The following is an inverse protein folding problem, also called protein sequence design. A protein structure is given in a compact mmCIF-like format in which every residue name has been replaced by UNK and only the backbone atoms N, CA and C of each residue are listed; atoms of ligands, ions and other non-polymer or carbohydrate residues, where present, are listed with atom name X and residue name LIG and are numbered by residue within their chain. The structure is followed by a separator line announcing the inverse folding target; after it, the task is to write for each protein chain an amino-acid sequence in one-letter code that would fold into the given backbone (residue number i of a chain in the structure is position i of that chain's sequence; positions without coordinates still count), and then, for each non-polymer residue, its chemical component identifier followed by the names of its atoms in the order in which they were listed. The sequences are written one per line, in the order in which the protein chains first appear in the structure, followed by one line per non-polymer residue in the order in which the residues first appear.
data_IF_572898018497
#
_entry.id   IF_572898018497
#
_cell.length_a   1.000
_cell.length_b   1.000
_cell.length_c   1.000
_cell.angle_alpha   90.00
_cell.angle_beta   90.00
_cell.angle_gamma   90.00
#
_symmetry.space_group_name_H-M   'P 1'
#
loop_
_entity.id
_entity.type
_entity.pdbx_description
1 polymer ?
#
# COMPACT_ATOMS: atom_id res chain seq x y z
N UNK A 1 9.03 1.23 14.71
CA UNK A 1 7.54 1.36 15.01
C UNK A 1 7.29 1.96 13.35
N UNK A 2 6.23 0.55 13.51
CA UNK A 2 5.76 0.14 12.25
C UNK A 2 4.43 1.05 11.96
N UNK A 3 4.67 2.04 10.74
CA UNK A 3 3.50 2.92 10.21
C UNK A 3 2.26 2.08 9.85
N UNK A 4 1.15 3.16 10.26
CA UNK A 4 -0.14 2.57 9.76
C UNK A 4 -0.52 3.54 8.05
N UNK A 5 -0.26 3.16 7.11
CA UNK A 5 -1.03 3.66 5.79
C UNK A 5 -2.36 3.32 5.48
N UNK A 6 -3.51 4.24 5.33
CA UNK A 6 -4.83 3.95 5.34
C UNK A 6 -5.55 4.08 3.87
N UNK A 7 -5.69 2.39 2.97
CA UNK A 7 -5.82 2.45 1.63
C UNK A 7 -7.45 3.20 1.97
N UNK A 8 -7.65 3.73 0.93
CA UNK A 8 -9.03 4.80 0.76
C UNK A 8 -9.54 4.04 -0.63
N UNK A 9 -8.76 3.36 -0.59
CA UNK A 9 -9.72 2.69 -2.46
C UNK A 9 -11.36 2.13 -2.57
N UNK A 10 -11.92 1.52 -0.88
CA UNK A 10 -12.47 1.20 -1.05
C UNK A 10 -14.17 2.56 -0.36
N UNK A 11 -13.64 3.13 0.13
CA UNK A 11 -14.44 4.73 0.23
C UNK A 11 -14.60 5.39 -1.28
N UNK A 12 -13.69 4.83 -2.25
CA UNK A 12 -13.73 5.88 -3.30
C UNK A 12 -14.97 4.59 -3.99
N UNK A 13 -14.62 3.54 -4.13
CA UNK A 13 -15.68 2.74 -4.24
C UNK A 13 -16.71 2.50 -4.55
N UNK A 14 -17.03 2.72 -2.58
CA UNK A 14 -18.79 3.23 -2.36
C UNK A 14 -19.48 4.32 -2.95
N UNK A 15 -18.50 5.27 -2.63
CA UNK A 15 -18.91 6.64 -3.82
C UNK A 15 -19.60 6.74 -4.83
N UNK A 16 -18.67 5.17 -5.94
CA UNK A 16 -18.71 5.00 -7.03
C UNK A 16 -19.59 4.15 -7.69
N UNK A 17 -20.56 3.43 -6.26
CA UNK A 17 -21.70 2.51 -6.89
C UNK A 17 -22.76 3.81 -7.10
N UNK A 18 -22.85 5.15 -6.75
CA UNK A 18 -24.08 6.10 -6.99
C UNK A 18 -23.45 7.14 -7.68
N UNK A 19 -24.11 8.02 -8.52
CA UNK A 19 -23.90 9.08 -8.88
C UNK A 19 -24.03 10.54 -7.75
N UNK A 20 -22.84 10.29 -6.57
CA UNK A 20 -22.74 11.28 -5.53
C UNK A 20 -21.45 11.79 -5.44
N UNK A 21 -21.18 12.57 -4.22
CA UNK A 21 -19.74 13.00 -4.24
C UNK A 21 -19.84 12.24 -2.54
N UNK A 22 -20.48 11.81 -2.01
CA UNK A 22 -20.63 10.48 -0.75
C UNK A 22 -20.23 8.85 -1.07
N UNK A 23 -19.33 8.57 -0.25
CA UNK A 23 -18.52 9.10 1.27
C UNK A 23 -17.49 10.04 -0.16
N UNK A 24 -17.11 10.93 0.93
CA UNK A 24 -15.89 12.17 0.20
C UNK A 24 -14.73 11.17 0.59
N UNK A 25 -13.46 11.22 0.05
CA UNK A 25 -12.05 10.48 -0.13
C UNK A 25 -11.39 11.44 1.19
N UNK A 26 -11.48 12.61 0.21
CA UNK A 26 -11.29 13.89 1.30
C UNK A 26 -11.71 13.72 3.05
N UNK A 27 -12.65 13.52 3.04
CA UNK A 27 -13.22 13.47 4.55
C UNK A 27 -12.53 12.19 4.84
N UNK A 28 -12.70 11.58 4.57
CA UNK A 28 -12.47 10.00 5.09
C UNK A 28 -11.04 10.29 5.35
N UNK A 29 -10.05 11.03 4.75
CA UNK A 29 -8.43 10.93 4.77
C UNK A 29 -8.72 11.90 5.65
N UNK A 30 -9.15 12.65 5.96
CA UNK A 30 -9.20 13.59 7.58
C UNK A 30 -9.19 12.80 8.45
N UNK A 31 -10.31 12.21 8.56
CA UNK A 31 -10.84 11.53 9.95
C UNK A 31 -9.56 10.06 9.75
N UNK A 32 -9.36 9.38 8.98
CA UNK A 32 -7.84 8.58 9.05
C UNK A 32 -7.16 9.43 10.01
N UNK A 33 -6.77 10.19 9.34
CA UNK A 33 -5.73 11.14 10.24
C UNK A 33 -5.80 11.40 11.86
N UNK A 34 -6.90 11.95 11.97
CA UNK A 34 -7.88 12.33 13.48
C UNK A 34 -7.81 11.37 14.28
N UNK A 35 -7.28 9.85 13.44
CA UNK A 35 -7.52 8.64 13.84
C UNK A 35 -5.96 8.34 14.38
N UNK A 36 -5.40 8.90 14.18
CA UNK A 36 -3.40 8.20 13.69
C UNK A 36 -3.13 7.72 12.94
N UNK A 37 -3.73 7.77 11.50
CA UNK A 37 -2.74 7.29 10.34
C UNK A 37 -1.56 8.31 10.33
N UNK A 38 -0.20 7.41 9.75
CA UNK A 38 0.51 7.87 9.61
C UNK A 38 0.76 7.93 7.85
N UNK A 39 0.13 7.35 7.30
CA UNK A 39 -0.10 7.24 5.87
C UNK A 39 -1.52 7.17 5.17
N UNK A 40 -1.61 7.73 3.90
CA UNK A 40 -2.54 7.55 3.10
C UNK A 40 -2.28 6.84 1.64
N UNK A 41 -3.09 6.11 1.58
CA UNK A 41 -2.20 5.17 -0.01
C UNK A 41 -3.81 4.99 -0.79
N UNK A 42 -3.60 4.97 -1.97
CA UNK A 42 -4.40 4.84 -2.96
C UNK A 42 -3.85 4.65 -4.51
N UNK A 43 -4.83 3.88 -4.92
CA UNK A 43 -4.58 3.07 -5.86
C UNK A 43 -5.48 3.73 -7.50
N UNK A 44 -5.19 4.51 -8.12
CA UNK A 44 -5.78 5.32 -9.25
C UNK A 44 -5.67 3.97 -10.02
N UNK A 45 -6.82 3.25 -10.71
CA UNK A 45 -6.59 2.63 -12.25
C UNK A 45 -7.06 2.99 -13.26
N UNK A 46 -6.99 2.24 -14.57
CA UNK A 46 -7.05 3.38 -15.45
C UNK A 46 -8.76 3.45 -15.98
N UNK A 47 -9.44 2.08 -15.39
CA UNK A 47 -10.92 2.67 -15.64
C UNK A 47 -11.82 3.12 -14.30
N UNK A 48 -10.75 4.30 -13.65
CA UNK A 48 -11.15 4.75 -12.67
C UNK A 48 -12.27 4.05 -11.50
N UNK A 49 -12.66 2.79 -11.69
CA UNK A 49 -13.33 2.47 -10.41
C UNK A 49 -13.56 2.55 -9.36
N UNK A 50 -12.64 3.06 -8.95
CA UNK A 50 -12.55 3.72 -7.37
C UNK A 50 -11.79 5.25 -7.39
N UNK A 51 -10.30 5.32 -6.82
CA UNK A 51 -9.74 6.39 -6.65
C UNK A 51 -9.38 6.75 -8.37
N UNK A 52 -9.94 8.08 -8.44
CA UNK A 52 -9.89 9.13 -9.73
C UNK A 52 -8.68 9.76 -9.46
N UNK A 53 -7.80 10.41 -10.73
CA UNK A 53 -7.11 11.22 -11.17
C UNK A 53 -7.22 12.32 -10.13
N UNK A 54 -8.55 13.17 -10.20
CA UNK A 54 -8.78 14.49 -9.29
C UNK A 54 -8.98 13.77 -7.65
N UNK A 55 -9.06 12.80 -7.15
CA UNK A 55 -9.09 12.36 -5.54
C UNK A 55 -7.50 12.44 -5.70
N UNK A 56 -6.58 12.24 -5.83
CA UNK A 56 -4.88 12.00 -5.83
C UNK A 56 -4.59 13.43 -5.89
N UNK A 57 -4.79 13.54 -6.40
CA UNK A 57 -4.74 15.50 -6.85
C UNK A 57 -5.14 16.49 -5.59
N UNK A 58 -6.69 16.17 -5.01
CA UNK A 58 -7.17 16.68 -3.92
C UNK A 58 -6.34 16.24 -2.43
N UNK A 59 -5.82 14.95 -2.15
CA UNK A 59 -5.25 14.67 -1.30
C UNK A 59 -4.13 14.65 -1.34
N UNK A 60 -2.73 14.82 -2.34
CA UNK A 60 -2.03 15.37 -2.21
C UNK A 60 -2.11 16.81 -2.09
N UNK A 61 -2.72 17.76 -2.15
CA UNK A 61 -2.77 19.21 -1.88
C UNK A 61 -3.20 19.37 -0.01
N UNK A 62 -4.24 18.37 -0.15
CA UNK A 62 -4.63 18.45 1.37
C UNK A 62 -3.05 18.01 2.75
N UNK A 63 -2.40 16.66 2.03
CA UNK A 63 -1.44 16.45 2.75
C UNK A 63 0.05 17.29 2.84
N UNK A 64 0.29 18.19 1.62
CA UNK A 64 1.08 19.39 1.91
C UNK A 64 1.12 20.31 2.66
N UNK A 65 -0.48 20.11 3.41
CA UNK A 65 -0.51 21.84 4.21
C UNK A 65 0.48 21.62 5.41
N UNK A 66 0.76 22.49 5.79
CA UNK A 66 1.87 22.75 7.19
C UNK A 66 1.04 21.60 8.57
N UNK A 67 0.10 21.19 8.72
CA UNK A 67 -0.40 20.61 9.61
C UNK A 67 -0.55 18.77 9.45
N UNK A 68 -0.50 18.83 8.07
CA UNK A 68 -0.65 17.03 7.49
C UNK A 68 0.56 16.72 7.29
N UNK A 69 2.10 17.51 7.46
CA UNK A 69 3.19 17.46 6.71
C UNK A 69 3.93 16.02 7.83
N UNK A 70 3.39 15.74 8.24
CA UNK A 70 3.38 13.92 8.94
C UNK A 70 3.01 12.49 8.29
N UNK A 71 2.42 12.83 7.29
CA UNK A 71 1.20 11.46 6.71
C UNK A 71 1.83 11.96 5.45
N UNK A 72 2.31 10.74 4.99
CA UNK A 72 2.79 10.13 3.77
C UNK A 72 1.55 10.05 2.74
N UNK A 73 1.80 10.21 1.41
CA UNK A 73 1.03 10.21 0.45
C UNK A 73 1.48 8.84 -0.50
N UNK A 74 0.99 7.64 -0.29
CA UNK A 74 1.34 6.41 -1.06
C UNK A 74 0.28 6.18 -2.43
N UNK A 75 1.43 6.07 -3.46
CA UNK A 75 0.40 6.09 -4.77
C UNK A 75 0.98 4.99 -5.44
N UNK A 76 -0.22 3.66 -5.73
CA UNK A 76 -0.11 2.35 -5.89
C UNK A 76 -0.70 2.22 -7.57
N UNK A 77 0.20 1.51 -8.36
CA UNK A 77 -0.35 1.35 -9.69
C UNK A 77 1.05 0.94 -10.55
N UNK A 78 0.19 0.22 -11.90
CA UNK A 78 0.96 -0.48 -12.68
C UNK A 78 1.99 0.58 -13.53
N UNK A 79 2.93 0.85 -13.80
CA UNK A 79 3.31 1.82 -14.60
C UNK A 79 3.63 1.53 -16.16
N UNK A 80 3.09 0.42 -16.66
CA UNK A 80 2.73 0.73 -18.30
C UNK A 80 0.88 0.93 -18.25
N UNK A 81 0.07 1.17 -17.11
CA UNK A 81 -1.07 1.98 -18.18
C UNK A 81 -0.53 3.48 -18.29
N UNK A 82 -0.97 3.55 -19.68
CA UNK A 82 -0.93 4.60 -20.12
C UNK A 82 -2.45 5.23 -20.25
N UNK A 83 -2.14 6.81 -20.66
CA UNK A 83 -3.59 7.99 -20.96
C UNK A 83 -4.41 6.81 -21.26
N UNK A 84 -5.67 7.14 -21.08
CA UNK A 84 -6.91 6.88 -21.84
C UNK A 84 -7.74 7.51 -22.09
N UNK A 85 -9.06 8.01 -22.92
CA UNK A 85 -9.84 8.47 -23.35
C UNK A 85 -10.83 9.02 -22.33
N UNK A 86 -10.95 7.97 -21.28
CA UNK A 86 -11.60 8.53 -19.74
C UNK A 86 -11.21 9.77 -19.01
N UNK A 87 -10.01 10.27 -19.24
CA UNK A 87 -9.63 11.34 -18.46
C UNK A 87 -8.21 10.75 -17.65
N UNK A 88 -8.26 9.59 -17.67
CA UNK A 88 -6.58 9.23 -16.90
C UNK A 88 -5.39 9.59 -17.54
N UNK A 89 -4.95 10.09 -16.50
CA UNK A 89 -3.39 10.48 -17.40
C UNK A 89 -2.47 9.34 -17.77
N UNK A 90 -2.53 8.39 -17.42
CA UNK A 90 -1.30 7.18 -16.93
C UNK A 90 -1.09 7.72 -16.18
N UNK A 91 -0.43 6.69 -15.40
CA UNK A 91 0.13 5.94 -14.00
C UNK A 91 1.24 7.22 -13.70
N UNK A 92 2.44 6.88 -14.80
CA UNK A 92 3.19 7.86 -14.01
C UNK A 92 3.45 9.39 -14.22
N UNK A 93 2.72 9.75 -15.12
CA UNK A 93 2.36 10.82 -14.96
C UNK A 93 1.67 11.57 -14.15
N UNK A 94 0.57 10.77 -13.21
CA UNK A 94 0.45 11.35 -12.51
C UNK A 94 1.03 11.50 -11.03
N UNK A 95 2.15 10.32 -11.07
CA UNK A 95 2.44 10.22 -10.06
C UNK A 95 3.65 11.20 -9.86
N UNK A 96 4.30 11.79 -11.45
CA UNK A 96 5.06 12.79 -11.50
C UNK A 96 4.27 14.13 -11.56
N UNK A 97 3.33 14.03 -11.59
CA UNK A 97 2.48 15.93 -11.25
C UNK A 97 2.54 15.95 -9.67
N UNK A 98 2.05 14.49 -9.40
CA UNK A 98 1.56 15.20 -7.26
C UNK A 98 2.95 14.70 -7.10
N UNK A 99 3.88 14.09 -7.36
CA UNK A 99 5.14 14.06 -6.14
C UNK A 99 4.49 13.41 -5.24
N UNK A 100 4.60 11.76 -4.85
CA UNK A 100 4.00 11.47 -3.32
C UNK A 100 5.06 11.16 -2.59
N UNK A 101 5.03 11.14 -1.32
CA UNK A 101 6.29 10.50 -0.65
C UNK A 101 6.63 9.13 -1.00
N UNK A 102 5.64 8.25 -1.68
CA UNK A 102 5.80 7.00 -1.86
C UNK A 102 4.89 6.37 -2.75
N UNK A 103 5.80 5.77 -4.02
CA UNK A 103 5.09 5.18 -5.46
C UNK A 103 4.94 3.65 -4.98
N UNK A 104 4.31 2.84 -4.85
CA UNK A 104 4.30 1.63 -5.13
C UNK A 104 3.83 0.59 -6.27
N UNK A 105 5.19 0.68 -6.89
CA UNK A 105 4.68 -0.30 -8.33
C UNK A 105 4.18 -1.65 -8.10
N UNK A 106 3.24 -1.80 -8.86
CA UNK A 106 2.14 -3.16 -8.78
C UNK A 106 2.03 -3.66 -10.05
N UNK A 107 1.95 -4.82 -10.16
CA UNK A 107 1.92 -5.52 -11.50
C UNK A 107 0.15 -5.92 -12.32
N UNK A 108 -0.68 -5.06 -11.75
CA UNK A 108 -1.74 -5.39 -12.41
C UNK A 108 -2.20 -5.24 -13.16
N UNK A 109 -3.03 -6.10 -13.96
CA UNK A 109 -3.74 -5.69 -15.15
C UNK A 109 -4.93 -5.04 -14.94
N UNK A 110 -6.00 -4.73 -16.38
CA UNK A 110 -7.18 -4.20 -16.23
C UNK A 110 -8.16 -5.13 -15.69
N UNK A 111 -8.08 -6.21 -16.01
CA UNK A 111 -9.17 -7.40 -15.76
C UNK A 111 -9.11 -7.88 -14.32
N UNK A 112 -8.13 -7.87 -13.43
CA UNK A 112 -8.10 -7.91 -12.15
C UNK A 112 -9.13 -7.15 -10.89
N UNK A 113 -9.56 -7.89 -10.37
CA UNK A 113 -10.37 -6.91 -9.12
C UNK A 113 -9.31 -6.52 -8.33
N UNK A 114 -8.63 -7.23 -7.76
CA UNK A 114 -7.55 -6.31 -6.82
C UNK A 114 -6.24 -6.65 -6.98
N UNK A 115 -5.47 -6.56 -6.35
CA UNK A 115 -3.68 -6.86 -6.61
C UNK A 115 -4.00 -8.27 -5.90
N UNK A 116 -3.16 -9.14 -7.15
CA UNK A 116 -3.38 -10.69 -6.36
C UNK A 116 -2.45 -11.75 -6.05
N UNK A 117 -1.22 -10.68 -6.80
CA UNK A 117 0.44 -11.19 -6.96
C UNK A 117 1.43 -10.31 -7.21
N UNK A 118 2.93 -10.73 -6.62
CA UNK A 118 3.69 -9.89 -6.71
C UNK A 118 4.09 -9.78 -8.20
N UNK A 119 5.25 -8.72 -8.42
CA UNK A 119 6.28 -8.49 -9.72
C UNK A 119 6.66 -10.03 -9.84
N UNK A 120 6.67 -10.55 -11.35
CA UNK A 120 7.80 -11.24 -11.59
C UNK A 120 9.09 -10.62 -12.46
N UNK A 121 9.60 -10.19 -11.41
CA UNK A 121 10.96 -9.32 -12.81
C UNK A 121 11.43 -10.38 -13.82
N UNK A 122 11.96 -11.41 -13.71
CA UNK A 122 11.97 -11.68 -15.09
C UNK A 122 11.30 -11.51 -16.06
N UNK A 123 9.80 -11.36 -16.30
CA UNK A 123 9.07 -11.13 -17.30
C UNK A 123 8.82 -9.69 -17.69
N UNK A 124 9.15 -8.74 -17.05
CA UNK A 124 9.39 -7.61 -17.02
C UNK A 124 9.64 -6.79 -18.66
N UNK A 125 8.76 -6.29 -19.50
CA UNK A 125 9.48 -5.95 -20.89
C UNK A 125 9.86 -4.45 -21.04
N UNK A 126 10.16 -3.78 -20.25
CA UNK A 126 10.38 -2.16 -20.05
C UNK A 126 11.62 -2.13 -19.00
N UNK A 127 12.28 -0.78 -19.36
CA UNK A 127 13.17 -0.38 -18.23
C UNK A 127 12.90 0.05 -17.05
N UNK A 128 12.54 -0.74 -16.31
CA UNK A 128 12.13 -0.71 -14.83
C UNK A 128 12.81 0.08 -14.08
N UNK A 129 14.38 -0.31 -14.15
CA UNK A 129 15.61 0.44 -12.99
C UNK A 129 15.71 1.66 -13.39
N UNK A 130 15.52 1.79 -14.57
CA UNK A 130 15.74 3.16 -15.47
C UNK A 130 14.46 4.25 -15.02
N UNK A 131 13.00 3.62 -14.75
CA UNK A 131 12.20 4.27 -14.37
C UNK A 131 11.95 4.66 -12.83
N UNK A 132 12.72 3.01 -12.03
CA UNK A 132 12.86 3.70 -10.41
C UNK A 132 13.72 4.62 -10.22
N UNK A 133 15.11 4.62 -11.02
CA UNK A 133 16.01 5.93 -10.67
C UNK A 133 15.40 7.55 -11.18
N UNK A 134 14.36 7.01 -12.06
CA UNK A 134 13.68 8.67 -12.67
C UNK A 134 13.05 8.84 -11.58
N UNK A 135 12.06 8.11 -10.55
CA UNK A 135 11.44 8.47 -9.44
C UNK A 135 12.15 8.43 -8.69
N UNK A 136 13.30 8.51 -8.63
CA UNK A 136 14.37 8.77 -6.80
C UNK A 136 14.74 9.65 -7.19
N UNK A 137 14.98 10.44 -8.20
CA UNK A 137 15.35 11.72 -8.90
C UNK A 137 14.92 12.95 -8.36
N UNK A 138 13.43 12.72 -8.27
CA UNK A 138 12.25 13.53 -8.76
C UNK A 138 12.15 13.38 -6.79
N UNK A 139 12.92 12.78 -5.84
CA UNK A 139 12.60 12.56 -4.10
C UNK A 139 11.16 11.76 -4.00
N UNK A 140 10.56 10.72 -5.46
CA UNK A 140 9.63 9.60 -4.76
C UNK A 140 10.35 8.29 -3.98
N UNK A 141 9.94 7.66 -2.88
CA UNK A 141 10.56 6.81 -2.87
C UNK A 141 9.88 5.78 -3.40
N UNK A 142 10.82 4.47 -3.78
CA UNK A 142 9.85 3.44 -4.58
C UNK A 142 10.00 2.06 -3.78
N UNK A 143 8.80 1.54 -4.19
CA UNK A 143 8.22 0.51 -3.12
C UNK A 143 8.02 -0.63 -4.54
N UNK A 144 7.85 -2.08 -4.58
CA UNK A 144 7.82 -2.79 -5.40
C UNK A 144 6.99 -3.71 -4.54
N UNK A 145 5.77 -4.07 -5.37
CA UNK A 145 4.76 -5.39 -4.44
C UNK A 145 5.47 -6.90 -5.28
N UNK A 146 5.79 -7.54 -4.24
CA UNK A 146 6.25 -8.82 -4.12
C UNK A 146 5.42 -9.91 -3.49
N UNK A 147 5.88 -11.28 -3.53
CA UNK A 147 5.55 -12.46 -2.87
C UNK A 147 6.63 -12.79 -1.89
N UNK A 148 6.83 -13.89 -1.40
CA UNK A 148 7.93 -14.19 -0.67
C UNK A 148 9.17 -14.98 -1.15
N UNK A 149 9.06 -15.01 -2.18
CA UNK A 149 9.72 -16.19 -3.31
C UNK A 149 11.37 -14.72 -2.97
N UNK A 150 12.24 -15.63 -2.79
CA UNK A 150 14.11 -14.90 -2.30
C UNK A 150 14.19 -14.61 -3.69
N UNK A 151 14.07 -15.28 -4.61
CA UNK A 151 14.66 -14.92 -6.02
C UNK A 151 13.98 -13.19 -6.32
N UNK A 152 13.20 -13.53 -6.35
CA UNK A 152 12.27 -12.14 -6.74
C UNK A 152 13.18 -11.08 -5.30
N UNK A 153 12.63 -10.89 -4.23
CA UNK A 153 13.08 -10.59 -3.46
C UNK A 153 14.69 -9.66 -3.70
N UNK A 154 15.85 -10.63 -4.07
CA UNK A 154 17.33 -10.25 -4.80
C UNK A 154 16.90 -9.73 -6.00
N UNK A 155 16.29 -9.74 -6.87
CA UNK A 155 15.63 -8.79 -8.23
C UNK A 155 15.43 -7.57 -7.81
N UNK A 156 14.76 -7.97 -6.90
CA UNK A 156 13.76 -6.36 -6.30
C UNK A 156 14.94 -5.16 -6.20
N UNK A 157 16.15 -5.96 -5.47
CA UNK A 157 16.80 -4.98 -4.97
C UNK A 157 17.82 -4.75 -6.34
N UNK A 158 18.30 -5.43 -7.27
CA UNK A 158 18.97 -5.06 -8.66
C UNK A 158 18.05 -4.08 -9.42
N UNK A 159 16.98 -4.35 -9.61
CA UNK A 159 16.06 -3.30 -9.84
C UNK A 159 16.19 -2.00 -9.29
N UNK A 160 16.83 -1.73 -8.28
CA UNK A 160 16.72 -0.47 -7.39
C UNK A 160 16.24 0.11 -6.52
N UNK A 161 15.38 -0.95 -6.22
CA UNK A 161 13.37 -0.32 -5.33
C UNK A 161 14.35 0.31 -3.71
N UNK A 162 14.08 0.83 -2.93
CA UNK A 162 14.35 1.19 -1.56
C UNK A 162 13.31 0.05 -0.88
N UNK A 163 12.17 0.14 -0.85
CA UNK A 163 11.09 -0.81 -0.21
C UNK A 163 10.67 -1.78 -1.04
N UNK A 164 10.36 -3.14 -0.51
CA UNK A 164 9.16 -4.01 -1.08
C UNK A 164 7.99 -3.85 -0.24
N UNK A 165 6.99 -3.58 -1.09
CA UNK A 165 5.68 -4.56 -0.35
C UNK A 165 5.08 -5.96 -0.65
N UNK A 166 5.07 -6.61 0.97
CA UNK A 166 4.73 -8.05 0.76
C UNK A 166 3.48 -8.21 0.28
N UNK A 167 3.15 -8.95 -0.23
CA UNK A 167 1.44 -9.78 -0.23
C UNK A 167 1.13 -10.19 0.61
N UNK A 168 0.40 -10.22 1.30
CA UNK A 168 -0.26 -10.63 2.38
C UNK A 168 -1.17 -11.53 2.42
N UNK A 169 -2.10 -11.69 1.15
CA UNK A 169 -3.01 -12.59 1.26
C UNK A 169 -2.69 -14.26 1.75
N UNK A 170 -1.85 -14.83 1.51
CA UNK A 170 -1.84 -16.00 2.00
C UNK A 170 -1.54 -16.46 3.03
N UNK A 171 -0.77 -15.22 4.13
CA UNK A 171 -1.03 -15.72 5.00
C UNK A 171 -2.07 -15.02 5.44
N UNK A 172 -3.01 -14.15 5.53
CA UNK A 172 -4.56 -14.07 5.62
C UNK A 172 -5.45 -15.22 5.20
N UNK A 173 -5.24 -15.89 4.40
CA UNK A 173 -5.73 -17.11 4.33
C UNK A 173 -5.49 -18.59 4.74
N UNK A 174 -4.45 -18.22 5.47
CA UNK A 174 -3.94 -19.34 6.27
C UNK A 174 -4.02 -19.05 7.63
N UNK A 175 -4.52 -17.87 8.01
CA UNK A 175 -4.76 -17.82 9.35
C UNK A 175 -5.32 -18.75 10.10
N UNK A 176 -4.91 -18.69 11.37
CA UNK A 176 -6.32 -20.40 12.25
C UNK A 176 -6.29 -21.41 11.57
N UNK A 177 -5.48 -21.59 10.32
CA UNK A 177 -5.58 -22.97 9.64
C UNK A 177 -4.17 -23.91 9.97
N UNK A 178 -3.99 -24.59 9.78
CA UNK A 178 -2.93 -25.65 9.95
C UNK A 178 -1.10 -25.33 9.42
N UNK A 179 -1.65 -24.67 8.05
CA UNK A 179 -0.42 -24.01 6.95
C UNK A 179 -0.25 -22.92 8.08
N UNK A 180 -0.86 -21.95 9.14
CA UNK A 180 -0.34 -20.38 8.86
C UNK A 180 1.22 -20.41 9.40
N UNK A 181 1.33 -21.67 10.51
CA UNK A 181 3.26 -21.39 10.85
C UNK A 181 4.31 -21.31 9.62
N UNK A 182 3.68 -22.32 8.82
CA UNK A 182 4.59 -22.49 6.99
C UNK A 182 4.72 -21.23 6.51
N UNK A 183 3.36 -20.80 6.70
CA UNK A 183 3.67 -19.80 5.90
C UNK A 183 3.76 -18.22 6.15
N UNK A 184 3.45 -18.10 7.57
CA UNK A 184 4.13 -17.14 8.15
C UNK A 184 5.49 -16.78 8.26
N UNK A 185 6.71 -18.64 8.69
CA UNK A 185 7.91 -18.66 8.19
C UNK A 185 8.30 -18.36 7.24
N UNK A 186 7.64 -18.05 5.98
CA UNK A 186 7.99 -17.39 4.76
C UNK A 186 7.98 -16.55 4.79
N UNK A 187 6.81 -15.53 5.37
CA UNK A 187 7.58 -14.13 5.73
C UNK A 187 8.35 -13.33 6.50
N UNK A 188 8.82 -14.49 7.72
CA UNK A 188 9.82 -13.81 8.15
C UNK A 188 11.10 -14.04 7.65
N UNK A 189 11.21 -14.98 6.75
CA UNK A 189 12.39 -15.61 5.84
C UNK A 189 12.44 -14.12 4.70
N UNK A 190 11.27 -13.90 4.52
CA UNK A 190 11.27 -12.51 3.00
C UNK A 190 11.64 -11.64 3.35
N UNK A 191 11.42 -10.78 4.88
CA UNK A 191 11.19 -9.74 5.83
C UNK A 191 12.89 -9.69 6.15
N UNK A 192 13.46 -10.59 6.40
CA UNK A 192 15.12 -10.86 7.06
C UNK A 192 16.15 -10.68 6.32
N UNK A 193 15.43 -11.38 4.51
CA UNK A 193 16.15 -11.40 3.66
C UNK A 193 16.44 -10.15 3.11
N UNK A 194 15.22 -9.15 2.75
CA UNK A 194 15.10 -8.12 2.39
C UNK A 194 15.91 -7.09 3.11
N UNK A 195 16.05 -7.03 4.74
CA UNK A 195 16.67 -6.36 5.46
C UNK A 195 18.15 -6.70 5.14
N UNK A 196 18.65 -7.85 5.73
CA UNK A 196 19.93 -8.02 5.05
C UNK A 196 20.41 -7.27 3.45
N UNK A 197 19.40 -7.30 2.79
CA UNK A 197 19.62 -6.42 1.43
C UNK A 197 19.66 -4.77 1.27
N UNK A 198 19.58 -4.44 2.55
CA UNK A 198 19.06 -3.14 2.75
C UNK A 198 17.74 -2.49 2.32
N UNK A 199 16.73 -3.37 1.60
CA UNK A 199 15.35 -3.01 1.70
C UNK A 199 14.62 -2.86 2.60
N UNK A 200 13.77 -1.64 2.78
CA UNK A 200 12.67 -1.70 3.63
C UNK A 200 12.02 -2.80 3.53
N UNK A 201 10.75 -2.97 4.65
CA UNK A 201 10.29 -3.80 4.03
C UNK A 201 8.39 -3.30 4.45
N UNK A 202 7.36 -3.27 3.93
CA UNK A 202 6.29 -2.71 3.91
C UNK A 202 5.30 -4.10 3.85
N UNK A 203 4.42 -4.45 4.20
CA UNK A 203 3.08 -5.40 4.02
C UNK A 203 1.96 -4.86 4.03
N UNK A 204 1.09 -5.50 3.06
CA UNK A 204 -0.28 -4.92 2.98
C UNK A 204 -1.35 -6.35 2.50
N UNK A 205 -2.17 -5.47 1.83
CA UNK A 205 -3.51 -6.22 1.23
C UNK A 205 -4.68 -6.75 2.19
N UNK A 206 -4.34 -7.91 2.60
CA UNK A 206 -5.49 -8.81 3.71
C UNK A 206 -5.38 -9.00 5.38
N UNK A 207 -4.79 -7.86 5.58
CA UNK A 207 -4.40 -7.75 7.59
C UNK A 207 -5.48 -7.08 7.96
N UNK A 208 -5.68 -7.92 9.00
CA UNK A 208 -7.02 -7.13 9.97
C UNK A 208 -6.93 -7.35 10.95
N UNK A 209 -7.55 -7.03 11.70
CA UNK A 209 -7.52 -6.53 13.92
C UNK A 209 -7.16 -8.17 14.30
N UNK A 210 -7.78 -9.02 13.43
CA UNK A 210 -7.43 -10.12 14.40
C UNK A 210 -5.85 -11.09 13.75
N UNK A 211 -5.36 -10.74 12.63
CA UNK A 211 -4.36 -11.47 11.92
C UNK A 211 -2.89 -10.74 12.25
N UNK A 212 -3.52 -9.29 12.31
CA UNK A 212 -2.34 -8.31 12.52
C UNK A 212 -1.36 -8.61 13.47
N UNK A 213 -1.81 -8.56 14.40
CA UNK A 213 -0.91 -8.97 16.10
C UNK A 213 0.41 -10.07 15.61
N UNK A 214 -0.25 -11.29 15.13
CA UNK A 214 0.94 -12.15 15.62
C UNK A 214 1.58 -11.88 13.81
N UNK A 215 1.17 -10.72 13.04
CA UNK A 215 1.98 -10.50 12.12
C UNK A 215 3.11 -9.64 12.25
N UNK A 216 2.99 -8.70 12.42
CA UNK A 216 3.90 -7.66 13.49
C UNK A 216 4.69 -8.10 14.47
N UNK A 217 4.23 -9.09 15.30
CA UNK A 217 5.14 -9.69 16.23
C UNK A 217 5.96 -10.55 15.86
N UNK A 218 5.61 -11.36 14.69
CA UNK A 218 6.47 -12.63 14.29
C UNK A 218 7.58 -12.13 13.06
N UNK A 219 6.93 -11.36 11.80
CA UNK A 219 7.65 -10.91 11.29
C UNK A 219 8.69 -9.58 11.31
N UNK A 220 9.86 -9.67 11.43
CA UNK A 220 10.68 -8.75 11.91
C UNK A 220 10.59 -7.04 10.53
N UNK A 221 11.04 -6.26 11.69
CA UNK A 221 11.03 -4.54 11.05
C UNK A 221 10.41 -4.24 10.35
N UNK A 222 9.07 -4.23 9.85
CA UNK A 222 8.25 -4.34 9.20
C UNK A 222 7.72 -2.78 9.44
N UNK A 223 8.42 -1.82 8.58
CA UNK A 223 8.18 0.01 8.12
C UNK A 223 7.09 0.06 8.37
N UNK A 224 6.22 -0.52 6.99
CA UNK A 224 4.44 -0.39 7.51
C UNK A 224 3.64 -0.93 7.28
N UNK A 225 2.66 -0.89 7.25
CA UNK A 225 1.46 -1.71 6.56
C UNK A 225 0.17 -0.34 6.22
N UNK A 226 -0.07 -1.21 5.04
CA UNK A 226 -0.88 -0.52 4.03
C UNK A 226 -2.29 -1.09 3.94
N UNK A 227 -3.25 -0.70 4.38
CA UNK A 227 -4.72 -1.95 4.81
C UNK A 227 -5.39 -1.22 4.51
N UNK A 228 -6.64 -1.50 3.37
CA UNK A 228 -7.81 -1.17 2.81
C UNK A 228 -9.20 -1.66 3.14
N UNK A 229 -9.36 -2.89 2.28
CA UNK A 229 -10.41 -3.42 2.36
C UNK A 229 -11.45 -3.48 4.06
N UNK A 230 -10.45 -4.35 4.94
CA UNK A 230 -10.22 -4.94 6.18
C UNK A 230 -10.84 -3.87 7.33
N UNK A 231 -9.88 -2.71 7.22
CA UNK A 231 -9.93 -1.85 7.75
C UNK A 231 -11.73 -0.93 7.46
N UNK A 232 -11.82 -0.67 6.41
CA UNK A 232 -12.89 -0.15 5.66
C UNK A 232 -14.19 -0.90 6.15
N UNK A 233 -13.85 -2.45 6.23
CA UNK A 233 -15.48 -3.20 6.53
C UNK A 233 -15.31 -3.16 8.47
N UNK A 234 -14.58 -2.95 8.59
CA UNK A 234 -14.73 -2.33 10.20
C UNK A 234 -15.25 -1.23 10.64
N UNK A 235 -14.62 -0.33 9.69
CA UNK A 235 -15.14 0.77 10.17
C UNK A 235 -16.27 1.04 9.64
N UNK A 236 -16.99 0.66 9.30
CA UNK A 236 -19.11 0.20 9.32
C UNK A 236 -19.49 0.00 10.54
N UNK A 237 -18.71 -0.14 11.18
CA UNK A 237 -19.47 -0.77 12.67
C UNK A 237 -18.96 0.02 13.98
N UNK A 238 -17.77 0.29 13.43
CA UNK A 238 -16.71 1.16 14.33
C UNK A 238 -16.71 2.45 14.62
N UNK A 239 -17.00 3.51 13.10
CA UNK A 239 -16.32 4.30 12.53
C UNK A 239 -15.35 3.82 12.58
N UNK A 240 -14.81 5.05 11.19
CA UNK A 240 -13.39 5.20 10.72
C UNK A 240 -12.23 5.60 11.47
N UNK A 241 -13.02 6.75 12.06
CA UNK A 241 -10.93 7.09 12.97
C UNK A 241 -11.06 6.05 14.44
N UNK A 242 -11.95 5.53 15.01
CA UNK A 242 -11.95 4.32 16.12
C UNK A 242 -11.37 3.24 15.30
N UNK A 243 -11.95 2.71 14.27
CA UNK A 243 -10.58 1.65 13.73
C UNK A 243 -9.57 1.81 13.64
N UNK A 244 -8.90 3.32 12.95
CA UNK A 244 -7.88 3.43 12.82
C UNK A 244 -7.12 3.58 14.21
N UNK A 245 -7.50 3.86 15.00
CA UNK A 245 -7.17 4.18 16.68
C UNK A 245 -6.72 2.65 16.74
N UNK A 246 -7.92 1.69 16.87
CA UNK A 246 -7.80 0.54 16.87
C UNK A 246 -6.39 -0.30 16.24
N UNK A 247 -6.26 -0.14 15.41
CA UNK A 247 -5.16 -0.26 13.99
C UNK A 247 -3.66 0.34 15.01
N UNK A 248 -3.55 1.20 14.97
CA UNK A 248 -2.54 1.98 15.65
C UNK A 248 -2.07 1.36 17.15
N UNK A 249 -3.48 1.07 17.77
CA UNK A 249 -2.90 0.30 18.89
C UNK A 249 -2.33 -0.76 18.97
N UNK A 250 -2.70 -1.17 18.25
CA UNK A 250 -1.96 -2.65 17.39
C UNK A 250 -0.83 -2.77 17.43
N UNK A 251 -0.56 -1.66 16.76
CA UNK A 251 1.07 -1.57 16.18
C UNK A 251 2.05 -0.87 17.27
N UNK A 252 1.68 -0.07 18.07
CA UNK A 252 2.30 0.14 19.25
C UNK A 252 2.54 -0.84 20.11
N UNK A 253 1.30 -1.86 20.81
CA UNK A 253 1.78 -2.40 21.39
C UNK A 253 2.98 -3.87 21.24
N UNK A 254 2.67 -3.82 19.59
CA UNK A 254 4.25 -4.72 19.50
C UNK A 254 5.27 -4.25 18.77
N UNK A 255 5.09 -2.54 18.69
CA UNK A 255 6.51 -2.04 18.46
C UNK A 255 8.07 -2.30 19.32
N UNK A 256 7.46 -1.94 21.16
CA UNK A 256 7.96 -2.52 22.02
C UNK A 256 8.44 -4.13 22.55
N UNK A 257 9.53 -4.65 21.82
CA UNK A 257 9.72 -5.30 22.14
C UNK A 257 9.44 -6.38 23.01
N UNK A 258 9.61 -7.19 23.40
CA UNK A 258 9.84 -8.37 24.79
C UNK A 258 11.12 -7.91 25.46
#
# INVERSE_FOLDING_TARGET
MTKLSVNLNKIALLRNSRETKLPSVLEAAKTAIAGGADGITVHPRPDQRHITPNDVVELSKLLKKPEHQHVELNIEGNPTFTEQSNGYPGFINLVEKVRPDQCTLVPDSNQQLTSDHGWNFEEITFDFRQLVEKLKSQGIRTSGFVETDQDQIDLAKKMGLERIELYTGPYANSFGGDRQKEILNKFISAAQKSINLGLMVNAGHDLNQHNLPLFVQQVPDISEVSIGHALICDSIYEGLEQTVKNYKSILLKHSEGP
#
